data_IF_680577863251
#
_entry.id   IF_680577863251
#
_cell.length_a   1.000
_cell.length_b   1.000
_cell.length_c   1.000
_cell.angle_alpha   90.00
_cell.angle_beta   90.00
_cell.angle_gamma   90.00
#
_symmetry.space_group_name_H-M   'P 1'
#
loop_
_entity.id
_entity.type
_entity.pdbx_description
1 polymer ?
#
# COMPACT_ATOMS: atom_id res chain seq x y z
N UNK A 1 31.91 -9.14 -10.69
CA UNK A 1 31.22 -8.82 -12.09
C UNK A 1 30.09 -8.67 -12.63
N UNK A 2 29.58 -7.94 -13.05
CA UNK A 2 28.01 -7.98 -13.38
C UNK A 2 28.00 -9.19 -14.46
N UNK A 3 27.48 -9.77 -15.02
CA UNK A 3 27.10 -10.84 -15.72
C UNK A 3 26.08 -9.86 -16.98
N UNK A 4 27.10 -9.87 -17.81
CA UNK A 4 26.24 -9.19 -19.26
C UNK A 4 24.93 -9.99 -19.80
N UNK A 5 23.86 -9.12 -19.50
CA UNK A 5 22.99 -9.69 -19.63
C UNK A 5 22.63 -9.32 -21.10
N UNK A 6 21.73 -10.41 -21.74
CA UNK A 6 21.18 -10.23 -23.42
C UNK A 6 19.86 -9.16 -22.91
N UNK A 7 19.51 -8.79 -24.51
CA UNK A 7 18.86 -7.79 -24.53
C UNK A 7 17.53 -8.33 -24.47
N UNK A 8 17.35 -9.56 -24.51
CA UNK A 8 15.66 -10.52 -24.11
C UNK A 8 15.74 -10.27 -22.06
N UNK A 9 17.02 -10.86 -21.53
CA UNK A 9 17.26 -10.74 -20.26
C UNK A 9 16.99 -9.08 -19.96
N UNK A 10 17.35 -8.73 -20.07
CA UNK A 10 16.96 -6.91 -19.68
C UNK A 10 15.55 -6.81 -19.57
N UNK A 11 15.21 -7.05 -21.78
CA UNK A 11 13.26 -6.79 -21.70
C UNK A 11 12.58 -7.80 -20.46
N UNK A 12 12.52 -8.88 -20.04
CA UNK A 12 12.08 -10.00 -19.39
C UNK A 12 12.29 -9.28 -17.90
N UNK A 13 13.52 -8.78 -17.37
CA UNK A 13 13.97 -8.19 -16.10
C UNK A 13 12.65 -6.81 -16.07
N UNK A 14 12.91 -6.15 -17.08
CA UNK A 14 12.14 -4.82 -17.32
C UNK A 14 10.82 -5.29 -16.61
N UNK A 15 10.02 -6.11 -17.35
CA UNK A 15 8.60 -6.61 -17.61
C UNK A 15 8.61 -6.73 -16.12
N UNK A 16 9.15 -7.34 -15.33
CA UNK A 16 9.33 -7.82 -14.05
C UNK A 16 9.45 -7.04 -12.77
N UNK A 17 9.90 -6.47 -12.79
CA UNK A 17 10.72 -5.35 -12.03
C UNK A 17 10.73 -4.14 -12.16
N UNK A 18 10.30 -3.59 -13.26
CA UNK A 18 9.50 -2.02 -13.48
C UNK A 18 8.06 -2.01 -12.63
N UNK A 19 7.81 -0.93 -11.99
CA UNK A 19 6.59 -0.89 -11.08
C UNK A 19 5.92 0.51 -11.43
N UNK A 20 4.33 -0.29 -11.96
CA UNK A 20 3.69 1.00 -12.49
C UNK A 20 2.18 1.26 -12.00
N UNK A 21 1.43 2.25 -11.75
CA UNK A 21 0.34 2.31 -11.19
C UNK A 21 -0.67 2.08 -12.08
N UNK A 22 -1.50 0.80 -11.84
CA UNK A 22 -2.50 -0.02 -12.46
C UNK A 22 -3.99 1.15 -12.51
N UNK A 23 -4.09 1.44 -10.89
CA UNK A 23 -5.44 1.43 -10.60
C UNK A 23 -5.86 2.70 -11.03
N UNK A 24 -5.33 3.50 -12.23
CA UNK A 24 -6.09 4.56 -12.40
C UNK A 24 -6.13 6.05 -11.53
N UNK A 25 -5.56 6.28 -9.80
CA UNK A 25 -5.40 6.52 -9.02
C UNK A 25 -4.59 8.17 -9.41
N UNK A 26 -5.47 9.34 -8.83
CA UNK A 26 -5.13 10.35 -9.40
C UNK A 26 -3.82 10.38 -8.55
N UNK A 27 -2.57 11.12 -9.39
CA UNK A 27 -1.73 11.41 -8.48
C UNK A 27 -1.28 12.10 -6.91
N UNK A 28 -2.64 12.78 -7.28
CA UNK A 28 -2.91 14.17 -6.08
C UNK A 28 -3.38 12.92 -4.98
N UNK A 29 -4.43 11.80 -5.07
CA UNK A 29 -5.10 11.02 -3.92
C UNK A 29 -3.56 10.75 -3.42
N UNK A 30 -2.67 9.86 -3.82
CA UNK A 30 -1.83 8.90 -3.03
C UNK A 30 -1.00 10.08 -2.10
N UNK A 31 -0.45 11.04 -3.17
CA UNK A 31 0.10 12.14 -2.27
C UNK A 31 -0.68 12.94 -0.69
N UNK A 32 -1.47 13.04 -0.80
CA UNK A 32 -2.60 12.84 0.60
C UNK A 32 -2.77 12.10 1.08
N UNK A 33 -3.29 11.01 0.93
CA UNK A 33 -4.00 9.54 1.59
C UNK A 33 -2.79 9.12 2.37
N UNK A 34 -1.27 9.07 1.83
CA UNK A 34 -0.05 8.67 2.60
C UNK A 34 0.15 9.17 3.53
N UNK A 35 0.04 10.46 3.69
CA UNK A 35 0.29 11.45 4.91
C UNK A 35 -0.43 10.89 5.51
N UNK A 36 -1.77 11.36 5.30
CA UNK A 36 -3.00 10.93 6.25
C UNK A 36 -3.07 9.95 7.06
N UNK A 37 -2.79 8.48 6.31
CA UNK A 37 -2.73 7.25 6.53
C UNK A 37 -1.48 7.70 8.03
N UNK A 38 -0.34 7.64 7.67
CA UNK A 38 0.62 7.47 8.44
C UNK A 38 0.55 8.43 9.89
N UNK A 39 -0.43 9.91 9.57
CA UNK A 39 -0.59 10.46 10.36
C UNK A 39 -1.69 9.97 11.36
N UNK A 40 -2.75 9.39 11.19
CA UNK A 40 -3.51 8.84 11.41
C UNK A 40 -2.97 6.96 12.58
N UNK A 41 -2.55 6.50 11.99
CA UNK A 41 -1.40 5.67 12.77
C UNK A 41 -0.31 6.25 13.89
N UNK A 42 0.22 7.40 14.10
CA UNK A 42 0.90 7.63 14.67
C UNK A 42 -0.26 8.49 16.13
N UNK A 43 -1.43 8.79 15.34
CA UNK A 43 -2.53 9.91 16.48
C UNK A 43 -3.13 8.18 17.41
N UNK A 44 -2.99 7.29 16.99
CA UNK A 44 -3.44 6.31 17.43
C UNK A 44 -2.57 5.37 18.38
N UNK A 45 -1.38 5.91 18.20
CA UNK A 45 -0.30 5.11 18.54
C UNK A 45 0.21 6.00 20.06
N UNK A 46 -0.42 7.05 19.94
CA UNK A 46 -0.29 8.35 21.28
C UNK A 46 -1.24 8.65 21.74
N UNK A 47 -2.60 7.98 21.31
CA UNK A 47 -4.08 7.77 22.39
C UNK A 47 -3.69 6.83 22.74
N UNK A 48 -3.37 5.74 22.32
CA UNK A 48 -3.34 4.19 23.31
C UNK A 48 -2.31 4.43 24.64
N UNK A 49 -1.28 5.22 24.26
CA UNK A 49 -0.01 5.37 25.24
C UNK A 49 -0.72 6.77 26.38
N UNK A 50 -1.39 7.82 25.91
CA UNK A 50 -1.98 8.56 26.82
C UNK A 50 -3.23 8.12 27.58
N UNK A 51 -3.74 7.41 26.87
CA UNK A 51 -4.90 6.34 27.53
C UNK A 51 -4.06 5.75 29.02
N UNK A 52 -3.06 4.47 28.90
CA UNK A 52 -2.75 3.94 29.83
C UNK A 52 -2.25 5.13 31.15
N UNK A 53 -1.74 6.43 30.54
CA UNK A 53 -1.02 7.19 31.50
C UNK A 53 -2.06 8.08 32.25
N UNK A 54 -3.80 8.32 31.62
CA UNK A 54 -4.73 8.77 32.39
C UNK A 54 -4.99 7.89 33.36
N UNK A 55 -4.86 6.71 33.23
CA UNK A 55 -5.07 6.16 34.90
C UNK A 55 -4.54 5.70 35.53
N UNK A 56 -3.51 6.20 35.27
CA UNK A 56 -2.28 6.61 36.80
C UNK A 56 -2.61 7.39 37.20
N UNK A 57 -3.30 9.12 37.04
CA UNK A 57 -3.50 10.59 37.25
C UNK A 57 -4.88 10.24 37.71
N UNK A 58 -5.79 9.16 37.23
CA UNK A 58 -7.43 8.83 37.89
C UNK A 58 -7.07 8.08 39.82
N UNK A 59 -5.99 7.29 39.78
CA UNK A 59 -5.86 6.47 41.09
C UNK A 59 -6.91 5.23 40.82
N UNK A 60 -6.30 4.86 39.51
CA UNK A 60 -7.06 2.99 39.52
C UNK A 60 -6.17 2.40 40.68
N UNK A 61 -7.02 1.24 40.44
CA UNK A 61 -5.95 0.12 41.08
C UNK A 61 -5.30 -0.52 40.30
N UNK A 62 -4.28 -1.63 40.92
CA UNK A 62 -3.54 -1.71 40.44
C UNK A 62 -3.62 -3.09 39.38
N UNK A 63 -4.26 -3.76 39.63
CA UNK A 63 -5.50 -4.65 38.90
C UNK A 63 -6.04 -3.94 37.57
N UNK A 64 -6.55 -2.69 37.85
CA UNK A 64 -7.07 -1.89 36.09
C UNK A 64 -6.05 -1.49 35.55
N UNK A 65 -4.95 -0.92 36.32
CA UNK A 65 -3.87 -0.70 35.54
C UNK A 65 -3.51 -1.90 34.56
N UNK A 66 -2.88 -3.23 35.49
CA UNK A 66 -2.64 -4.04 34.71
C UNK A 66 -3.47 -4.81 33.11
N UNK A 67 -4.88 -4.83 33.57
CA UNK A 67 -5.72 -4.92 32.36
C UNK A 67 -5.68 -4.08 31.58
N UNK A 68 -5.67 -2.81 31.69
CA UNK A 68 -5.35 -1.43 31.16
C UNK A 68 -4.22 -1.55 29.90
N UNK A 69 -3.61 -1.63 30.71
CA UNK A 69 -1.61 -1.92 29.96
C UNK A 69 -1.80 -3.00 28.82
N UNK A 70 -1.92 -4.28 29.16
CA UNK A 70 -2.24 -5.07 27.77
C UNK A 70 -3.69 -5.63 27.33
N UNK A 71 -4.57 -4.30 27.19
CA UNK A 71 -5.52 -4.24 26.51
C UNK A 71 -5.04 -2.68 25.15
N UNK A 72 -4.60 -1.78 25.82
CA UNK A 72 -3.53 -1.23 24.73
C UNK A 72 -2.02 -1.29 24.48
N UNK A 73 -1.38 -2.66 24.80
CA UNK A 73 -0.05 -2.77 24.14
C UNK A 73 -0.82 -4.10 22.81
N UNK A 74 -2.35 -5.12 22.93
CA UNK A 74 -2.79 -6.08 21.81
C UNK A 74 -3.17 -4.21 21.06
N UNK A 75 -4.11 -3.62 21.27
CA UNK A 75 -4.29 -2.92 20.51
C UNK A 75 -3.67 -2.11 19.69
N UNK A 76 -2.48 -1.79 20.41
CA UNK A 76 -1.22 -1.00 19.70
C UNK A 76 -0.88 -1.65 18.42
N UNK A 77 -0.45 -3.13 18.95
CA UNK A 77 0.00 -4.26 18.07
C UNK A 77 -1.19 -4.21 16.57
N UNK A 78 -2.18 -4.60 17.30
CA UNK A 78 -3.19 -4.34 15.90
C UNK A 78 -3.32 -3.57 15.15
N UNK A 79 -3.34 -2.50 15.76
CA UNK A 79 -3.39 -1.20 14.73
C UNK A 79 -1.80 -0.91 13.93
N UNK A 80 -0.73 -1.68 14.68
CA UNK A 80 0.51 -1.12 13.88
C UNK A 80 0.42 -2.47 12.16
N UNK A 81 -0.37 -3.40 12.90
CA UNK A 81 -0.33 -4.06 11.99
C UNK A 81 -1.43 -4.12 10.78
N UNK A 82 -2.24 -3.45 10.58
CA UNK A 82 -3.25 -2.52 9.85
C UNK A 82 -2.92 -1.32 9.17
N UNK A 83 -1.85 -1.09 10.05
CA UNK A 83 -1.77 0.49 9.63
C UNK A 83 -1.10 0.54 8.38
N UNK A 84 -0.11 1.78 7.81
CA UNK A 84 -0.01 2.45 6.56
C UNK A 84 1.38 1.50 5.95
N UNK A 85 1.09 0.51 5.24
CA UNK A 85 2.08 -0.41 4.18
C UNK A 85 2.61 0.18 3.19
N UNK A 86 3.90 0.51 3.14
CA UNK A 86 4.74 0.09 1.65
C UNK A 86 4.11 -0.99 0.52
N UNK A 87 3.60 -0.91 -0.06
CA UNK A 87 3.01 -1.95 -1.32
C UNK A 87 3.84 -1.56 -2.81
N UNK A 88 4.61 -2.45 -2.99
CA UNK A 88 4.81 -2.39 -4.82
C UNK A 88 4.08 -2.06 -5.47
N UNK A 89 3.81 -1.14 -5.89
CA UNK A 89 2.55 -1.04 -7.39
C UNK A 89 2.92 -1.90 -8.22
N UNK A 90 2.32 -2.66 -9.63
CA UNK A 90 2.08 -3.80 -10.42
C UNK A 90 3.45 -3.85 -10.75
N UNK A 91 3.38 -5.00 -11.69
CA UNK A 91 4.96 -5.08 -12.79
C UNK A 91 4.01 -4.33 -14.12
N UNK A 92 5.15 -4.13 -15.07
CA UNK A 92 5.07 -3.37 -16.20
C UNK A 92 4.50 -4.67 -16.96
N UNK A 93 4.69 -6.14 -16.90
CA UNK A 93 3.96 -6.92 -17.81
C UNK A 93 2.49 -6.85 -17.50
N UNK A 94 1.99 -6.92 -16.42
CA UNK A 94 1.05 -6.64 -16.46
C UNK A 94 0.10 -5.42 -16.86
N UNK A 95 0.98 -4.42 -17.15
CA UNK A 95 0.33 -3.35 -16.96
C UNK A 95 0.16 -3.26 -18.19
N UNK A 96 0.86 -3.71 -19.28
CA UNK A 96 0.93 -3.79 -20.96
C UNK A 96 -0.21 -4.44 -21.08
N UNK A 97 -0.16 -6.01 -20.64
CA UNK A 97 -0.99 -6.86 -20.93
C UNK A 97 -2.96 -6.21 -20.45
N UNK A 98 -2.68 -5.59 -19.41
CA UNK A 98 -3.92 -5.03 -19.34
C UNK A 98 -4.70 -3.97 -20.25
N UNK A 99 -2.98 -3.33 -20.46
CA UNK A 99 -3.56 -2.26 -21.74
C UNK A 99 -3.94 -3.18 -22.85
N UNK A 100 -3.41 -3.78 -23.46
CA UNK A 100 -4.05 -4.82 -24.64
C UNK A 100 -4.90 -5.35 -24.85
N UNK A 101 -5.52 -6.15 -23.07
CA UNK A 101 -7.11 -6.68 -23.11
C UNK A 101 -8.23 -5.29 -23.60
N UNK A 102 -7.71 -3.89 -22.54
CA UNK A 102 -8.65 -2.66 -23.12
C UNK A 102 -8.76 -2.23 -24.59
N UNK A 103 -7.19 -2.37 -25.03
CA UNK A 103 -7.91 -2.27 -27.19
C UNK A 103 -8.70 -3.02 -27.31
N UNK A 104 -7.84 -4.37 -27.60
CA UNK A 104 -8.94 -5.73 -27.45
C UNK A 104 -10.51 -4.78 -27.86
N UNK A 105 -10.86 -5.04 -26.20
CA UNK A 105 -12.11 -4.63 -26.17
C UNK A 105 -13.00 -3.20 -26.50
N UNK A 106 -11.85 -2.14 -26.69
CA UNK A 106 -12.52 -0.84 -27.62
C UNK A 106 -12.62 -0.84 -28.91
N UNK A 107 -11.82 -2.45 -30.01
CA UNK A 107 -12.01 -2.90 -31.35
C UNK A 107 -10.65 -1.91 -31.65
N UNK A 108 -9.68 -1.82 -31.66
CA UNK A 108 -8.52 -1.31 -31.90
C UNK A 108 -7.93 -2.53 -31.71
N UNK A 109 -7.17 -3.34 -32.23
CA UNK A 109 -6.30 -4.44 -32.73
C UNK A 109 -5.43 -3.07 -33.31
N UNK A 110 -4.26 -3.66 -33.08
CA UNK A 110 -2.86 -3.25 -33.12
C UNK A 110 -2.69 -1.64 -33.52
N UNK A 111 -3.66 -1.38 -33.05
CA UNK A 111 -3.80 0.47 -33.33
C UNK A 111 -4.38 0.94 -34.48
N UNK A 112 -5.15 -0.18 -34.97
CA UNK A 112 -6.14 0.07 -35.74
C UNK A 112 -7.42 0.18 -35.55
N UNK A 113 -8.17 0.89 -36.25
CA UNK A 113 -9.74 0.80 -35.88
C UNK A 113 -10.14 -0.69 -36.11
N UNK A 114 -10.52 -1.37 -35.80
CA UNK A 114 -11.23 -3.12 -36.70
C UNK A 114 -12.63 -2.34 -37.76
N UNK A 115 -12.15 -2.66 -38.89
CA UNK A 115 -12.78 -1.98 -40.14
C UNK A 115 -14.10 -3.43 -40.04
N UNK A 116 -15.41 -3.17 -39.60
CA UNK A 116 -16.35 -3.83 -39.96
C UNK A 116 -16.85 -3.85 -41.15
N UNK A 117 -16.66 -4.80 -41.91
CA UNK A 117 -16.86 -5.25 -42.94
C UNK A 117 -18.34 -5.13 -44.02
#
# INVERSE_FOLDING_TARGET
MSTAKSPQEKKALSLAKDRRNLYGESPHSSRKNIKRGKQNQHQEERRTANQALALINAGSSEEQMIAHEVAAETRARLHRLDGFKKEADRPLGDFIERQQERRERSGMLDGQPKRDG
#
